data_IF_376245886414
#
_entry.id   IF_376245886414
#
_cell.length_a   1.000
_cell.length_b   1.000
_cell.length_c   1.000
_cell.angle_alpha   90.00
_cell.angle_beta   90.00
_cell.angle_gamma   90.00
#
_symmetry.space_group_name_H-M   'P 1'
#
loop_
_entity.id
_entity.type
_entity.pdbx_description
1 polymer ?
#
# COMPACT_ATOMS: atom_id res chain seq x y z
N UNK A 1 13.81 -19.90 1.22
CA UNK A 1 14.35 -18.57 0.29
C UNK A 1 14.32 -17.86 0.90
N UNK A 2 15.52 -16.91 0.35
CA UNK A 2 15.10 -15.08 1.01
C UNK A 2 14.78 -14.69 0.23
N UNK A 3 14.51 -14.78 -1.16
CA UNK A 3 13.66 -14.58 -2.03
C UNK A 3 12.41 -14.25 -2.19
N UNK A 4 11.68 -15.31 -1.43
CA UNK A 4 10.09 -14.81 -1.30
C UNK A 4 9.92 -13.63 0.16
N UNK A 5 11.06 -13.68 0.92
CA UNK A 5 10.90 -12.25 1.56
C UNK A 5 10.64 -10.79 1.18
N UNK A 6 11.12 -11.08 0.03
CA UNK A 6 11.69 -9.73 -0.26
C UNK A 6 10.50 -9.54 -1.78
N UNK A 7 9.42 -10.38 -1.98
CA UNK A 7 8.38 -10.29 -2.88
C UNK A 7 7.10 -10.76 -1.96
N UNK A 8 6.79 -9.07 -2.69
CA UNK A 8 5.31 -9.18 -2.13
C UNK A 8 4.27 -10.10 -3.20
N UNK A 9 3.25 -10.49 -2.02
CA UNK A 9 2.41 -11.97 -3.33
C UNK A 9 1.38 -10.68 -3.54
N UNK A 10 0.47 -11.21 -4.15
CA UNK A 10 -0.74 -10.16 -5.15
C UNK A 10 -1.81 -9.76 -4.21
N UNK A 11 -2.12 -10.46 -2.68
CA UNK A 11 -2.62 -9.93 -2.13
C UNK A 11 -2.29 -8.97 -1.01
N UNK A 12 -1.08 -8.71 -0.91
CA UNK A 12 -0.37 -7.71 -0.40
C UNK A 12 -0.52 -7.17 -1.22
N UNK A 13 -0.09 -6.45 -2.68
CA UNK A 13 0.28 -5.84 -3.28
C UNK A 13 -1.28 -4.91 -3.44
N UNK A 14 -2.67 -6.05 -3.49
CA UNK A 14 -3.84 -5.34 -3.28
C UNK A 14 -4.12 -4.59 -2.58
N UNK A 15 -3.62 -4.75 -1.58
CA UNK A 15 -3.64 -4.07 0.04
C UNK A 15 -3.02 -2.85 -0.45
N UNK A 16 -2.06 -2.54 -0.69
CA UNK A 16 -1.25 -1.36 -0.95
C UNK A 16 -1.94 -0.70 -2.18
N UNK A 17 -2.55 -0.99 -3.01
CA UNK A 17 -3.38 -0.51 -3.57
C UNK A 17 -4.83 -0.26 -3.26
N UNK A 18 -5.19 -0.34 -1.89
CA UNK A 18 -6.49 0.28 -1.53
C UNK A 18 -6.11 0.70 -0.57
N UNK A 19 -4.54 1.17 0.19
CA UNK A 19 -4.29 1.86 1.14
C UNK A 19 -4.19 3.42 0.19
N UNK A 20 -3.57 3.22 -0.86
CA UNK A 20 -3.10 4.24 -2.06
C UNK A 20 -4.46 4.99 -2.30
N UNK A 21 -5.96 4.29 -2.41
CA UNK A 21 -7.07 4.84 -2.46
C UNK A 21 -7.89 6.00 -1.76
N UNK A 22 -8.12 7.07 -1.54
CA UNK A 22 -8.50 7.93 -0.75
C UNK A 22 -9.35 7.27 0.18
N UNK A 23 -9.81 7.62 1.24
CA UNK A 23 -10.96 7.08 2.26
C UNK A 23 -12.31 7.18 1.75
N UNK A 24 -12.26 8.35 1.22
CA UNK A 24 -14.08 8.55 0.75
C UNK A 24 -13.96 7.36 -0.90
N UNK A 25 -13.14 7.03 -1.40
CA UNK A 25 -13.27 6.27 -2.08
C UNK A 25 -12.92 4.82 -2.03
N UNK A 26 -12.56 4.11 -0.87
CA UNK A 26 -11.56 2.61 -0.74
C UNK A 26 -13.44 1.95 -0.66
N UNK A 27 -13.30 0.50 -1.45
CA UNK A 27 -14.08 0.40 -1.22
C UNK A 27 -13.71 -1.31 -0.64
N UNK A 28 -13.68 -1.96 0.40
CA UNK A 28 -15.00 -1.63 2.11
C UNK A 28 -13.83 -0.48 2.55
N UNK A 29 -14.60 0.26 3.19
CA UNK A 29 -13.93 1.50 3.50
C UNK A 29 -12.98 1.38 5.05
N UNK A 30 -13.22 0.06 5.63
CA UNK A 30 -12.51 -0.03 6.96
C UNK A 30 -11.42 -1.21 6.50
N UNK A 31 -10.51 -1.50 7.41
CA UNK A 31 -9.18 -2.65 6.80
C UNK A 31 -9.61 -3.75 7.55
N UNK A 32 -10.67 -4.02 8.64
CA UNK A 32 -11.41 -5.11 9.02
C UNK A 32 -12.13 -5.56 7.80
N UNK A 33 -12.99 -4.70 7.42
CA UNK A 33 -13.76 -5.42 5.81
C UNK A 33 -13.49 -5.55 5.20
N UNK A 34 -12.02 -5.22 4.77
CA UNK A 34 -10.53 -5.42 3.81
C UNK A 34 -10.37 -6.94 3.88
N UNK A 35 -9.82 -7.19 5.26
CA UNK A 35 -9.39 -8.20 5.57
C UNK A 35 -10.38 -9.18 5.36
N UNK A 36 -11.71 -9.34 5.56
CA UNK A 36 -12.82 -10.30 5.66
C UNK A 36 -12.71 -10.30 4.34
N UNK A 37 -12.89 -9.50 3.64
CA UNK A 37 -12.97 -9.27 1.60
C UNK A 37 -12.06 -10.41 1.10
N UNK A 38 -10.85 -10.44 1.53
CA UNK A 38 -9.61 -11.11 1.37
C UNK A 38 -9.51 -12.76 1.73
N UNK A 39 -10.68 -12.66 2.46
CA UNK A 39 -9.99 -14.22 3.56
C UNK A 39 -8.94 -14.03 4.76
N UNK A 40 -9.17 -12.76 5.34
CA UNK A 40 -7.71 -12.84 6.32
C UNK A 40 -7.90 -11.93 7.37
N UNK A 41 -7.05 -12.20 8.87
CA UNK A 41 -7.73 -11.54 9.77
C UNK A 41 -7.35 -10.09 9.68
N UNK A 42 -7.50 -9.29 10.57
CA UNK A 42 -6.81 -7.46 10.57
C UNK A 42 -5.61 -7.74 11.64
N UNK A 43 -5.19 -8.71 11.88
CA UNK A 43 -3.98 -9.07 12.47
C UNK A 43 -2.84 -9.29 10.96
N UNK A 44 -3.42 -9.90 10.63
CA UNK A 44 -2.57 -10.22 9.16
C UNK A 44 -2.50 -8.82 8.44
N UNK A 45 -3.07 -8.07 8.21
CA UNK A 45 -2.80 -6.76 7.37
C UNK A 45 -2.06 -6.04 8.55
N UNK A 46 -1.57 -5.78 9.82
CA UNK A 46 -1.52 -4.94 10.63
C UNK A 46 0.09 -5.73 10.66
N UNK A 47 0.28 -7.26 10.59
CA UNK A 47 1.54 -7.94 10.31
C UNK A 47 2.16 -7.25 9.00
N UNK A 48 1.63 -7.73 8.15
CA UNK A 48 2.08 -6.95 7.10
C UNK A 48 3.00 -5.58 6.39
N UNK A 49 2.07 -4.59 7.47
CA UNK A 49 2.36 -3.30 7.61
C UNK A 49 3.83 -2.75 8.06
N UNK A 50 4.11 -3.71 9.09
CA UNK A 50 5.06 -3.80 9.90
C UNK A 50 6.47 -4.22 9.01
N UNK A 51 6.51 -5.30 7.88
CA UNK A 51 7.19 -5.97 7.03
C UNK A 51 8.19 -4.50 6.35
N UNK A 52 9.26 -4.37 6.30
CA UNK A 52 10.36 -3.62 5.33
C UNK A 52 10.01 -3.40 4.29
N UNK A 53 9.81 -4.31 3.55
CA UNK A 53 9.63 -4.61 1.91
C UNK A 53 8.01 -4.30 1.49
N UNK A 54 7.02 -4.20 2.68
CA UNK A 54 5.64 -3.99 2.42
C UNK A 54 5.88 -2.69 2.39
N UNK A 55 6.62 -1.67 3.36
CA UNK A 55 6.46 -0.66 3.38
C UNK A 55 7.23 0.33 2.83
N UNK A 56 8.59 -0.43 2.11
CA UNK A 56 8.78 0.52 0.74
C UNK A 56 7.82 0.06 -0.36
N UNK A 57 7.39 -0.87 -0.75
CA UNK A 57 6.63 -0.67 -1.56
C UNK A 57 5.25 0.54 -1.45
N UNK A 58 4.51 0.25 -0.12
CA UNK A 58 3.49 1.13 -0.23
C UNK A 58 4.38 2.72 -0.46
N UNK A 59 5.23 3.06 0.32
CA UNK A 59 6.00 4.61 0.34
C UNK A 59 6.09 4.62 -1.31
N UNK A 60 6.34 4.12 -1.97
CA UNK A 60 6.91 3.78 -3.58
C UNK A 60 5.77 4.03 -4.11
N UNK A 61 4.49 3.58 -3.94
CA UNK A 61 3.15 4.13 -4.76
C UNK A 61 2.53 4.96 -4.35
N UNK A 62 3.01 5.39 -3.09
CA UNK A 62 2.27 6.87 -2.31
C UNK A 62 2.78 8.07 -3.39
N UNK A 63 4.19 7.85 -3.29
CA UNK A 63 5.12 9.19 -4.26
C UNK A 63 4.60 8.93 -5.49
N UNK A 64 4.23 7.74 -5.92
CA UNK A 64 4.52 7.36 -7.55
C UNK A 64 2.64 8.54 -7.64
N UNK A 65 1.49 8.38 -6.90
CA UNK A 65 0.26 8.42 -7.23
C UNK A 65 -0.33 10.00 -6.73
N UNK A 66 0.70 10.33 -5.55
CA UNK A 66 0.59 11.97 -4.76
C UNK A 66 1.07 12.78 -5.47
N UNK A 67 2.49 12.57 -5.37
CA UNK A 67 3.74 13.54 -5.35
C UNK A 67 4.60 13.84 -6.54
N UNK A 68 4.02 12.77 -7.48
CA UNK A 68 5.13 12.92 -8.56
C UNK A 68 5.05 14.28 -9.96
N UNK A 69 4.08 14.09 -10.18
CA UNK A 69 4.05 15.80 -10.99
C UNK A 69 4.07 17.12 -9.87
N UNK A 70 3.57 17.21 -8.79
CA UNK A 70 3.60 18.20 -8.03
C UNK A 70 5.53 18.72 -7.74
N UNK A 71 6.24 17.38 -7.41
CA UNK A 71 7.68 17.55 -6.96
C UNK A 71 8.19 18.38 -8.51
N UNK A 72 7.88 17.51 -9.80
CA UNK A 72 8.41 17.88 -10.70
C UNK A 72 8.05 19.87 -11.04
N UNK A 73 7.17 20.03 -10.81
CA UNK A 73 6.72 21.56 -10.61
C UNK A 73 7.45 22.14 -9.41
N UNK A 74 7.89 21.83 -8.68
CA UNK A 74 8.71 22.30 -7.50
C UNK A 74 10.40 22.25 -7.60
N UNK A 75 11.10 21.11 -8.99
CA UNK A 75 11.82 21.60 -9.04
C UNK A 75 12.01 22.81 -10.37
N UNK A 76 11.27 22.91 -11.19
CA UNK A 76 10.90 23.46 -12.16
C UNK A 76 11.03 25.17 -11.46
N UNK A 77 10.32 25.55 -10.41
CA UNK A 77 9.99 26.33 -10.00
C UNK A 77 11.59 26.62 -9.22
N UNK A 78 12.49 25.37 -8.37
CA UNK A 78 13.54 26.49 -7.98
C UNK A 78 14.60 26.32 -8.96
#
# INVERSE_FOLDING_TARGET
MGLEENVLDSRQEAYIGWLCTPPSERTPASKEKYAQSIGVNITTLRRWEKKDVFRKEWQSKVDDVQGSPERSQRLLDT
#
